data_IF_519417599032
#
_entry.id   IF_519417599032
#
_cell.length_a   1.000
_cell.length_b   1.000
_cell.length_c   1.000
_cell.angle_alpha   90.00
_cell.angle_beta   90.00
_cell.angle_gamma   90.00
#
_symmetry.space_group_name_H-M   'P 1'
#
loop_
_entity.id
_entity.type
_entity.pdbx_description
1 polymer ?
#
# COMPACT_ATOMS: atom_id res chain seq x y z
N UNK A 1 -13.61 -8.97 7.38
CA UNK A 1 -12.51 -8.48 6.53
C UNK A 1 -12.98 -7.07 6.09
N UNK A 2 -12.27 -5.53 5.99
CA UNK A 2 -12.79 -4.37 5.38
C UNK A 2 -11.75 -4.02 4.32
N UNK A 3 -12.33 -3.16 3.14
CA UNK A 3 -11.88 -2.82 2.12
C UNK A 3 -10.47 -1.85 2.26
N UNK A 4 -9.98 -2.23 1.30
CA UNK A 4 -8.33 -1.64 1.62
C UNK A 4 -7.91 -1.58 0.19
N UNK A 5 -7.55 0.05 -1.03
CA UNK A 5 -7.22 0.35 -1.83
C UNK A 5 -4.92 -0.29 -1.68
N UNK A 6 -4.85 -0.95 -2.44
CA UNK A 6 -3.40 -1.62 -2.62
C UNK A 6 -2.76 -1.43 -3.95
N UNK A 7 -1.67 -1.05 -3.78
CA UNK A 7 -0.71 -0.71 -5.32
C UNK A 7 -0.77 -1.76 -5.64
N UNK A 8 -0.36 -2.49 -6.53
CA UNK A 8 -0.25 -3.95 -7.62
C UNK A 8 1.62 -4.07 -6.83
N UNK A 9 2.36 -3.16 -6.98
CA UNK A 9 3.61 -3.01 -6.18
C UNK A 9 3.64 -3.16 -4.78
N UNK A 10 4.85 -4.04 -4.15
CA UNK A 10 4.78 -4.18 -3.18
C UNK A 10 5.27 -2.88 -2.56
N UNK A 11 4.80 -2.78 -0.63
CA UNK A 11 4.85 -1.64 0.11
C UNK A 11 6.44 -1.01 0.22
N UNK A 12 7.38 -1.87 -0.87
CA UNK A 12 8.49 -0.85 -0.62
C UNK A 12 8.91 -0.28 -2.22
N UNK A 13 8.12 -0.35 -2.93
CA UNK A 13 7.96 0.15 -4.18
C UNK A 13 8.18 2.39 -4.51
N UNK A 14 9.30 2.62 -4.04
CA UNK A 14 9.33 3.92 -5.22
C UNK A 14 8.62 3.83 -6.76
N UNK A 15 7.70 4.01 -7.15
CA UNK A 15 7.22 3.54 -8.66
C UNK A 15 8.38 4.62 -9.05
N UNK A 16 9.15 4.13 -10.02
CA UNK A 16 9.71 5.13 -10.49
C UNK A 16 8.70 5.99 -11.86
N UNK A 17 8.67 7.20 -11.67
CA UNK A 17 7.71 8.24 -12.35
C UNK A 17 7.52 7.78 -13.62
N UNK A 18 8.19 7.10 -14.40
CA UNK A 18 7.89 6.21 -15.69
C UNK A 18 6.80 5.28 -15.29
N UNK A 19 6.58 4.22 -14.26
CA UNK A 19 6.44 2.76 -14.31
C UNK A 19 4.49 3.75 -13.99
N UNK A 20 3.57 3.31 -14.56
CA UNK A 20 2.31 3.53 -14.90
C UNK A 20 1.72 2.75 -13.41
N UNK A 21 0.82 3.30 -12.40
CA UNK A 21 0.52 2.87 -11.25
C UNK A 21 -0.75 2.03 -11.55
N UNK A 22 -0.62 0.36 -10.62
CA UNK A 22 -1.81 -0.12 -11.11
C UNK A 22 -2.27 -0.66 -9.60
N UNK A 23 -3.87 -0.22 -9.26
CA UNK A 23 -4.12 -0.15 -7.95
C UNK A 23 -5.41 -1.19 -7.85
N UNK A 24 -5.56 -2.01 -6.99
CA UNK A 24 -6.86 -2.64 -6.76
C UNK A 24 -7.49 -2.90 -5.38
N UNK A 25 -8.44 -2.79 -5.04
CA UNK A 25 -9.33 -2.84 -3.74
C UNK A 25 -9.16 -4.33 -3.59
N UNK A 26 -8.72 -4.29 -2.41
CA UNK A 26 -8.77 -5.62 -1.41
C UNK A 26 -9.03 -5.68 -0.24
N UNK A 27 -9.38 -6.87 0.57
CA UNK A 27 -10.40 -6.78 1.66
C UNK A 27 -9.02 -7.42 2.64
N UNK A 28 -8.87 -6.43 3.92
CA UNK A 28 -7.89 -7.27 4.63
C UNK A 28 -8.55 -7.75 6.40
N UNK A 29 -7.80 -8.49 7.26
CA UNK A 29 -8.47 -8.67 8.64
C UNK A 29 -7.91 -7.58 9.49
N UNK A 30 -8.59 -6.97 9.56
CA UNK A 30 -8.56 -5.57 10.71
C UNK A 30 -9.22 -5.25 11.73
N UNK A 31 -9.99 -5.88 11.82
CA UNK A 31 -10.91 -6.16 12.94
C UNK A 31 -11.70 -7.25 13.65
N UNK A 32 -11.90 -8.08 14.44
CA UNK A 32 -13.40 -8.95 14.86
C UNK A 32 -13.73 -7.92 15.80
N UNK A 33 -15.49 -8.85 15.97
CA UNK A 33 -16.05 -8.44 17.14
C UNK A 33 -15.38 -8.50 18.27
N UNK A 34 -15.90 -8.11 19.83
CA UNK A 34 -15.76 -8.08 20.85
C UNK A 34 -16.25 -9.63 21.32
N UNK A 35 -15.52 -10.37 21.98
CA UNK A 35 -15.57 -11.58 22.18
C UNK A 35 -15.73 -12.87 21.47
N UNK A 36 -15.11 -12.26 19.98
CA UNK A 36 -14.88 -13.69 19.00
C UNK A 36 -13.00 -13.94 19.24
N UNK A 37 -12.36 -13.07 19.38
CA UNK A 37 -10.88 -13.52 20.68
C UNK A 37 -11.48 -13.47 22.10
N UNK A 38 -10.84 -14.67 22.30
CA UNK A 38 -10.75 -14.23 24.01
C UNK A 38 -10.06 -13.08 24.02
N UNK A 39 -10.74 -12.44 25.23
CA UNK A 39 -9.79 -10.85 25.86
C UNK A 39 -8.44 -10.86 25.76
N UNK A 40 -7.42 -11.95 25.55
CA UNK A 40 -5.78 -12.15 25.86
C UNK A 40 -5.56 -10.85 24.53
N UNK A 41 -4.31 -10.77 24.89
CA UNK A 41 -3.33 -9.77 24.09
C UNK A 41 -2.72 -10.53 22.51
N UNK A 42 -3.12 -11.98 22.98
CA UNK A 42 -1.92 -12.42 21.47
C UNK A 42 -2.95 -12.42 20.59
N UNK A 43 -4.26 -12.72 20.49
CA UNK A 43 -5.38 -12.52 19.37
C UNK A 43 -4.93 -11.44 18.16
N UNK A 44 -4.88 -11.95 17.09
CA UNK A 44 -5.10 -10.98 16.05
C UNK A 44 -5.82 -11.60 14.70
N UNK A 45 -6.84 -10.26 14.76
CA UNK A 45 -8.00 -10.55 13.31
C UNK A 45 -6.86 -11.08 11.50
N UNK A 46 -7.18 -12.64 12.02
CA UNK A 46 -6.00 -12.85 10.94
C UNK A 46 -6.82 -13.92 9.63
N UNK A 47 -6.41 -13.55 8.54
CA UNK A 47 -7.52 -14.33 7.45
C UNK A 47 -7.40 -15.79 8.15
N UNK A 48 -8.73 -16.10 8.29
CA UNK A 48 -9.37 -17.69 7.60
C UNK A 48 -9.29 -18.04 6.31
N UNK A 49 -9.90 -17.65 5.65
CA UNK A 49 -10.23 -17.96 4.19
C UNK A 49 -9.17 -16.37 3.28
N UNK A 50 -8.38 -17.23 2.42
CA UNK A 50 -7.72 -16.08 1.78
C UNK A 50 -7.91 -16.62 0.19
N UNK A 51 -8.14 -15.67 -1.14
CA UNK A 51 -8.11 -16.18 -2.19
C UNK A 51 -7.23 -15.39 -2.82
N UNK A 52 -6.24 -15.65 -3.91
CA UNK A 52 -4.97 -15.47 -4.28
C UNK A 52 -6.01 -14.99 -5.50
N UNK A 53 -5.68 -13.34 -5.99
CA UNK A 53 -6.23 -12.54 -7.26
C UNK A 53 -4.91 -12.36 -8.11
N UNK A 54 -5.12 -13.36 -9.33
CA UNK A 54 -4.05 -12.89 -9.84
C UNK A 54 -4.11 -11.58 -11.37
N UNK A 55 -3.01 -11.50 -11.35
CA UNK A 55 -2.97 -9.91 -12.07
C UNK A 55 -1.81 -9.80 -13.30
N UNK A 56 -2.59 -9.50 -14.39
CA UNK A 56 -1.68 -9.29 -15.10
C UNK A 56 -1.13 -7.82 -16.05
N UNK A 57 0.09 -7.20 -16.51
CA UNK A 57 0.33 -5.82 -16.34
C UNK A 57 1.38 -5.50 -17.68
N UNK A 58 0.76 -4.69 -18.63
CA UNK A 58 2.29 -4.41 -19.50
C UNK A 58 3.27 -3.42 -18.40
N UNK A 59 4.74 -4.00 -19.14
CA UNK A 59 5.98 -2.85 -18.62
C UNK A 59 5.92 -1.89 -19.89
N UNK A 60 4.90 -0.86 -19.65
CA UNK A 60 4.80 0.42 -20.34
C UNK A 60 6.18 1.01 -20.59
N UNK A 61 7.37 0.91 -19.88
CA UNK A 61 8.61 1.85 -19.44
C UNK A 61 9.55 0.67 -20.31
N UNK A 62 9.35 -0.37 -20.64
CA UNK A 62 10.19 -1.70 -21.29
C UNK A 62 10.83 -0.29 -21.96
N UNK A 63 9.74 0.27 -23.14
CA UNK A 63 10.60 0.68 -24.18
C UNK A 63 11.94 1.54 -24.22
N UNK A 64 11.41 2.50 -22.72
CA UNK A 64 12.49 3.17 -22.15
C UNK A 64 14.22 3.09 -22.28
N UNK A 65 13.73 1.29 -21.84
CA UNK A 65 14.83 0.40 -20.95
C UNK A 65 15.39 -0.39 -21.47
N UNK A 66 15.10 -0.78 -23.26
CA UNK A 66 14.87 -2.15 -24.11
C UNK A 66 15.26 -1.12 -25.35
N UNK A 67 16.72 -1.38 -25.62
CA UNK A 67 17.24 -0.69 -27.53
C UNK A 67 16.14 -1.85 -28.25
N UNK A 68 15.48 -2.80 -27.64
CA UNK A 68 14.79 -3.84 -29.37
C UNK A 68 13.05 -3.04 -29.38
N UNK A 69 12.61 -2.58 -28.01
CA UNK A 69 11.61 -1.81 -28.22
C UNK A 69 10.70 -3.56 -27.77
N UNK A 70 11.19 -4.71 -27.12
CA UNK A 70 10.30 -5.54 -27.33
C UNK A 70 8.77 -5.27 -25.44
N UNK A 71 8.12 -5.86 -26.01
CA UNK A 71 6.62 -5.63 -25.24
C UNK A 71 7.18 -6.99 -23.76
N UNK A 72 7.06 -6.39 -22.67
CA UNK A 72 7.41 -7.35 -21.25
C UNK A 72 6.17 -7.38 -20.94
N UNK A 73 5.43 -8.53 -20.15
CA UNK A 73 4.48 -8.70 -19.67
C UNK A 73 4.85 -8.87 -18.22
N UNK A 74 3.87 -8.77 -16.59
CA UNK A 74 4.81 -9.18 -16.23
C UNK A 74 3.13 -9.72 -14.96
N UNK A 75 3.35 -10.49 -14.72
CA UNK A 75 2.37 -11.05 -13.52
C UNK A 75 2.41 -10.80 -12.09
N UNK A 76 1.25 -10.29 -11.20
CA UNK A 76 1.65 -10.28 -9.40
C UNK A 76 0.13 -11.00 -9.17
N UNK A 77 0.74 -11.28 -7.67
CA UNK A 77 -0.65 -11.85 -6.86
C UNK A 77 -0.69 -11.31 -5.69
N UNK A 78 -1.89 -10.77 -5.71
CA UNK A 78 -1.94 -10.30 -4.19
C UNK A 78 -3.19 -10.86 -3.55
N UNK A 79 -2.89 -11.01 -1.86
CA UNK A 79 -3.83 -12.11 -1.35
C UNK A 79 -5.37 -11.05 -0.60
N UNK A 80 -5.94 -11.61 -1.05
CA UNK A 80 -7.51 -10.91 -1.09
C UNK A 80 -8.17 -11.92 0.64
N UNK A 81 -8.49 -11.10 1.72
CA UNK A 81 -8.82 -12.22 2.82
C UNK A 81 -10.42 -11.77 2.65
N UNK A 82 -11.62 -13.29 2.45
CA UNK A 82 -12.51 -13.45 2.07
C UNK A 82 -13.19 -13.77 3.52
N UNK A 83 -12.76 -14.21 4.53
CA UNK A 83 -12.79 -14.31 6.20
C UNK A 83 -11.60 -14.25 7.01
N UNK A 84 -12.21 -13.60 8.16
CA UNK A 84 -10.77 -13.84 8.70
C UNK A 84 -11.36 -14.47 10.66
N UNK A 85 -9.88 -14.78 11.14
CA UNK A 85 -10.67 -15.72 12.55
C UNK A 85 -9.57 -14.81 13.45
N UNK A 86 -9.70 -15.25 14.85
CA UNK A 86 -8.79 -14.85 15.90
C UNK A 86 -7.45 -15.92 15.73
N UNK A 87 -6.30 -15.20 15.79
CA UNK A 87 -5.22 -16.22 15.70
C UNK A 87 -4.04 -15.48 15.77
N UNK A 88 -3.20 -16.49 15.47
CA UNK A 88 -1.49 -15.51 15.81
C UNK A 88 -1.15 -14.65 14.99
N UNK A 89 -0.19 -13.52 15.16
CA UNK A 89 0.38 -13.08 13.91
C UNK A 89 1.62 -13.88 13.42
N UNK A 90 1.27 -14.35 12.82
CA UNK A 90 2.74 -14.93 12.19
C UNK A 90 3.16 -14.28 10.98
N UNK A 91 4.48 -14.69 9.94
CA UNK A 91 5.06 -14.22 8.61
C UNK A 91 3.94 -13.96 7.97
N UNK A 92 3.26 -15.36 7.72
CA UNK A 92 2.45 -15.40 6.37
C UNK A 92 1.26 -14.36 6.77
N UNK A 93 0.74 -14.55 7.85
CA UNK A 93 -0.49 -13.89 7.80
C UNK A 93 0.17 -12.38 7.56
N UNK A 94 0.88 -11.57 7.72
CA UNK A 94 1.75 -10.23 7.22
C UNK A 94 1.86 -9.55 5.91
N UNK A 95 1.80 -11.22 5.29
CA UNK A 95 2.27 -10.87 3.75
C UNK A 95 0.61 -10.39 3.12
N UNK A 96 0.58 -9.42 1.88
CA UNK A 96 0.17 -8.70 1.63
C UNK A 96 -0.03 -9.15 -0.11
N UNK A 97 1.33 -9.38 -0.36
CA UNK A 97 1.46 -10.18 -1.48
C UNK A 97 2.30 -11.51 -1.62
N UNK A 98 1.93 -11.88 -2.98
CA UNK A 98 2.63 -13.25 -2.84
C UNK A 98 3.71 -12.57 -3.85
N UNK A 99 4.88 -13.29 -3.14
CA UNK A 99 6.58 -12.72 -3.99
C UNK A 99 6.89 -14.44 -5.25
N UNK A 100 6.90 -13.33 -6.02
CA UNK A 100 6.68 -14.72 -7.03
C UNK A 100 8.16 -14.20 -7.98
N UNK A 101 9.17 -14.90 -7.73
CA UNK A 101 10.36 -15.33 -8.95
C UNK A 101 9.89 -15.48 -9.91
N UNK A 102 10.13 -14.50 -10.92
CA UNK A 102 10.35 -14.58 -12.45
C UNK A 102 8.95 -14.81 -12.62
N UNK A 103 8.48 -13.37 -12.70
CA UNK A 103 6.91 -12.82 -12.98
C UNK A 103 6.83 -12.30 -13.92
N UNK A 104 7.80 -12.44 -15.17
CA UNK A 104 7.74 -12.53 -16.26
C UNK A 104 6.37 -13.40 -17.01
N UNK A 105 5.69 -12.68 -17.86
CA UNK A 105 4.44 -13.95 -18.67
C UNK A 105 4.76 -13.43 -20.15
N UNK A 106 4.10 -14.17 -21.25
CA UNK A 106 4.18 -14.22 -22.42
C UNK A 106 3.10 -13.13 -23.45
N UNK A 107 3.25 -13.04 -23.68
CA UNK A 107 2.01 -11.91 -24.64
C UNK A 107 1.09 -12.62 -24.58
N UNK A 108 1.34 -14.27 -25.09
CA UNK A 108 -0.45 -15.08 -25.62
C UNK A 108 -1.00 -14.94 -23.91
N UNK A 109 -0.40 -15.92 -22.65
CA UNK A 109 -0.64 -15.35 -21.44
C UNK A 109 -1.66 -13.96 -21.09
N UNK A 110 -0.58 -13.01 -21.34
CA UNK A 110 -1.44 -11.90 -20.97
C UNK A 110 -2.37 -11.45 -21.90
N UNK A 111 -2.58 -11.87 -22.81
CA UNK A 111 -3.98 -11.30 -23.79
C UNK A 111 -5.42 -12.25 -23.28
N UNK A 112 -4.95 -13.33 -22.58
CA UNK A 112 -6.00 -14.42 -22.35
C UNK A 112 -6.17 -13.72 -21.15
N UNK A 113 -5.18 -13.64 -20.31
CA UNK A 113 -5.19 -12.81 -18.98
C UNK A 113 -5.84 -12.01 -17.86
N UNK A 114 -5.50 -11.14 -19.25
CA UNK A 114 -6.00 -9.81 -18.50
C UNK A 114 -7.36 -9.60 -18.91
N UNK A 115 -8.27 -9.69 -19.67
CA UNK A 115 -9.67 -9.57 -19.53
C UNK A 115 -10.05 -10.34 -18.32
N UNK A 116 -9.44 -10.95 -17.76
CA UNK A 116 -9.88 -11.69 -16.16
C UNK A 116 -9.09 -10.87 -14.88
N UNK A 117 -8.76 -9.90 -15.26
CA UNK A 117 -7.94 -8.48 -14.45
C UNK A 117 -8.96 -7.90 -13.88
N UNK A 118 -9.48 -7.86 -12.17
CA UNK A 118 -10.36 -7.32 -11.80
C UNK A 118 -10.66 -5.90 -11.91
N UNK A 119 -11.72 -5.28 -12.57
CA UNK A 119 -12.53 -4.05 -13.10
C UNK A 119 -11.77 -3.02 -12.56
N UNK A 120 -11.54 -2.63 -11.04
CA UNK A 120 -10.79 -1.67 -11.06
C UNK A 120 -9.20 -1.61 -10.99
N UNK A 121 -8.49 -2.46 -11.63
CA UNK A 121 -6.97 -2.98 -11.71
C UNK A 121 -6.67 -0.89 -12.18
N UNK A 122 -7.48 -0.77 -12.93
CA UNK A 122 -6.96 0.98 -13.62
C UNK A 122 -8.52 1.47 -13.83
N UNK A 123 -9.37 1.27 -12.77
CA UNK A 123 -10.80 2.56 -12.43
C UNK A 123 -9.95 3.95 -12.25
N UNK A 124 -9.61 4.85 -13.60
CA UNK A 124 -9.24 6.05 -13.52
C UNK A 124 -9.87 7.25 -12.58
N UNK A 125 -10.40 6.56 -11.50
CA UNK A 125 -11.36 7.89 -10.75
C UNK A 125 -9.82 8.86 -10.07
N UNK A 126 -8.67 9.00 -10.67
CA UNK A 126 -7.54 9.78 -9.96
C UNK A 126 -7.48 9.51 -9.00
N UNK A 127 -6.02 8.27 -9.39
CA UNK A 127 -5.28 7.55 -8.34
C UNK A 127 -4.90 8.39 -6.90
N UNK A 128 -4.92 9.77 -7.25
CA UNK A 128 -4.15 10.65 -5.95
C UNK A 128 -5.40 11.91 -6.29
N UNK A 129 -6.93 11.73 -6.21
CA UNK A 129 -7.35 12.85 -6.02
C UNK A 129 -8.23 12.83 -4.33
N UNK A 130 -8.60 11.49 -4.27
CA UNK A 130 -8.71 11.25 -2.69
C UNK A 130 -8.00 10.28 -2.06
N UNK A 131 -7.86 10.61 -0.78
CA UNK A 131 -6.97 9.70 0.14
C UNK A 131 -7.65 8.17 0.41
N UNK A 132 -7.28 7.60 0.47
CA UNK A 132 -7.69 5.97 -0.12
C UNK A 132 -8.07 5.98 1.84
N UNK A 133 -8.78 4.51 2.14
CA UNK A 133 -8.37 3.92 3.47
C UNK A 133 -7.26 2.54 3.47
N UNK A 134 -6.31 3.16 4.66
CA UNK A 134 -5.26 2.11 4.80
C UNK A 134 -5.10 1.60 6.29
N UNK A 135 -4.34 0.36 6.69
CA UNK A 135 -4.42 -0.61 8.19
C UNK A 135 -2.81 -0.65 8.13
N UNK A 136 -2.73 -0.15 9.36
CA UNK A 136 -1.08 -0.33 9.63
C UNK A 136 -1.16 -1.15 11.90
N UNK A 137 -0.14 -1.76 11.77
CA UNK A 137 -0.26 -2.66 12.82
C UNK A 137 0.03 -1.48 14.23
N UNK A 138 -0.11 -1.16 14.95
CA UNK A 138 0.08 -0.03 15.89
C UNK A 138 0.72 -0.53 16.79
N UNK A 139 1.87 0.50 17.11
CA UNK A 139 2.66 0.48 17.82
C UNK A 139 3.03 -0.40 19.29
N UNK A 140 2.11 -0.26 19.87
CA UNK A 140 1.79 -1.30 21.52
C UNK A 140 1.06 -2.24 20.66
N UNK A 141 1.11 -2.60 19.66
CA UNK A 141 0.31 -3.98 19.32
C UNK A 141 0.02 -5.23 20.17
N UNK A 142 0.93 -5.47 20.59
CA UNK A 142 1.44 -6.33 21.90
C UNK A 142 -0.38 -6.26 22.37
N UNK A 143 -0.13 -4.93 23.42
CA UNK A 143 -0.97 -4.65 24.71
C UNK A 143 -2.61 -4.71 23.92
N UNK A 144 -2.41 -4.34 23.04
CA UNK A 144 -4.21 -4.09 21.94
C UNK A 144 -4.92 -5.08 21.93
N UNK A 145 -6.23 -4.53 22.00
CA UNK A 145 -7.26 -5.38 22.28
C UNK A 145 -7.42 -5.89 20.64
N UNK A 146 -7.41 -7.22 20.21
CA UNK A 146 -7.51 -7.81 19.14
C UNK A 146 -8.52 -6.64 18.05
N UNK A 147 -9.16 -6.27 17.91
CA UNK A 147 -9.75 -5.27 17.50
C UNK A 147 -9.23 -4.27 17.43
N UNK A 148 -8.43 -3.47 18.03
CA UNK A 148 -7.75 -2.47 17.80
C UNK A 148 -6.45 -2.33 17.31
N UNK A 149 -5.44 -3.41 17.01
CA UNK A 149 -4.69 -4.29 16.71
C UNK A 149 -4.18 -2.90 15.49
N UNK A 150 -4.97 -2.72 14.54
CA UNK A 150 -4.63 -2.62 13.18
C UNK A 150 -5.32 -1.38 13.60
N UNK A 151 -4.71 0.05 13.11
CA UNK A 151 -5.46 1.64 13.08
C UNK A 151 -5.72 1.63 11.57
N UNK A 152 -6.54 1.64 11.21
CA UNK A 152 -7.73 2.56 10.26
C UNK A 152 -6.96 3.64 10.10
N UNK A 153 -6.85 4.43 8.85
CA UNK A 153 -6.30 5.67 8.57
C UNK A 153 -6.26 6.28 6.79
N UNK A 154 -6.35 7.05 6.71
CA UNK A 154 -6.15 7.44 5.50
C UNK A 154 -5.32 8.37 4.87
N UNK A 155 -5.00 7.76 3.27
CA UNK A 155 -3.26 8.00 2.96
C UNK A 155 -3.42 7.85 1.49
N UNK A 156 -3.05 9.31 1.12
CA UNK A 156 -2.37 9.17 -0.32
C UNK A 156 -2.39 8.35 -1.02
N UNK A 157 -2.40 7.36 -2.07
CA UNK A 157 -1.49 6.89 -2.57
C UNK A 157 0.04 6.73 -2.70
N UNK A 158 1.23 6.09 -2.89
CA UNK A 158 2.31 6.53 -3.39
C UNK A 158 2.77 7.06 -4.54
N UNK A 159 2.89 7.76 -4.85
CA UNK A 159 3.43 8.84 -6.10
C UNK A 159 2.00 9.91 -5.86
N UNK A 160 1.46 9.86 -5.35
CA UNK A 160 0.34 11.10 -5.15
C UNK A 160 0.94 12.18 -4.07
N UNK A 161 1.10 13.81 -4.31
CA UNK A 161 1.10 14.40 -2.96
C UNK A 161 0.04 14.72 -1.95
N UNK A 162 0.49 14.99 -1.20
CA UNK A 162 -0.47 15.01 0.14
C UNK A 162 -0.81 17.06 -0.27
N UNK A 163 -1.89 17.11 0.01
CA UNK A 163 -2.39 18.93 0.19
C UNK A 163 -2.77 19.28 1.45
N UNK A 164 -3.32 18.60 1.60
CA UNK A 164 -4.02 18.24 3.21
C UNK A 164 -3.77 17.09 4.08
N UNK A 165 -3.67 17.62 5.63
CA UNK A 165 -3.80 16.18 6.51
C UNK A 165 -4.43 16.98 7.86
N UNK A 166 -4.76 16.31 8.80
CA UNK A 166 -5.14 16.15 9.91
C UNK A 166 -4.64 15.73 10.83
N UNK A 167 -4.46 16.22 12.35
CA UNK A 167 -3.92 15.06 13.11
C UNK A 167 -5.64 14.34 13.44
N UNK A 168 -5.29 13.14 13.68
CA UNK A 168 -6.69 12.22 13.93
C UNK A 168 -6.35 11.43 15.12
N UNK A 169 -7.42 11.58 15.79
CA UNK A 169 -6.98 10.81 17.45
C UNK A 169 -7.84 9.78 17.54
N UNK A 170 -7.37 8.55 18.13
CA UNK A 170 -8.09 7.21 17.93
C UNK A 170 -8.22 6.34 19.84
N UNK A 171 -9.25 6.37 20.39
CA UNK A 171 -9.00 5.74 21.74
C UNK A 171 -8.71 4.04 21.79
N UNK A 172 -7.87 3.64 22.46
CA UNK A 172 -7.35 2.22 21.84
C UNK A 172 -7.45 1.70 23.57
N UNK A 173 -8.22 0.42 23.29
CA UNK A 173 -8.32 -0.31 24.59
C UNK A 173 -6.79 -1.25 24.54
N UNK A 174 -6.95 -1.42 25.88
CA UNK A 174 -5.60 -2.15 26.44
C UNK A 174 -6.04 -3.24 26.99
N UNK A 175 -5.36 -4.53 27.15
CA UNK A 175 -5.29 -5.49 28.25
C UNK A 175 -4.97 -4.95 29.72
N UNK A 176 -3.57 -4.60 29.90
CA UNK A 176 -3.14 -3.92 30.82
C UNK A 176 -3.63 -2.77 31.87
N UNK A 177 -4.74 -2.27 30.83
CA UNK A 177 -5.02 -1.11 31.85
C UNK A 177 -6.34 -1.34 31.53
N UNK A 178 -7.39 -0.60 32.62
CA UNK A 178 -8.98 -0.58 33.13
C UNK A 178 -8.78 1.32 31.90
N UNK A 179 -7.85 1.14 31.70
CA UNK A 179 -7.99 3.11 30.46
C UNK A 179 -7.60 2.45 29.64
N UNK A 180 -8.24 3.46 28.53
CA UNK A 180 -7.82 3.54 26.95
C UNK A 180 -6.73 4.33 26.52
N UNK A 181 -5.96 4.42 26.14
CA UNK A 181 -4.62 5.08 25.64
C UNK A 181 -5.45 6.25 24.64
N UNK A 182 -4.92 7.11 24.49
CA UNK A 182 -5.08 7.98 23.01
C UNK A 182 -3.63 8.06 21.98
N UNK A 183 -3.99 7.21 21.22
CA UNK A 183 -3.23 7.19 19.64
C UNK A 183 -3.50 8.33 19.15
N UNK A 184 -2.15 9.24 18.82
CA UNK A 184 -2.65 10.16 17.68
C UNK A 184 -2.11 9.51 16.22
N UNK A 185 -2.30 10.04 14.79
CA UNK A 185 -2.14 9.83 13.76
C UNK A 185 -2.42 10.75 12.98
N UNK A 186 -1.76 10.65 11.77
CA UNK A 186 -2.00 11.09 10.55
C UNK A 186 -3.29 10.64 9.62
N UNK A 187 -4.28 11.44 9.34
CA UNK A 187 -4.66 11.21 7.98
C UNK A 187 -4.66 12.36 7.15
N UNK A 188 -5.07 11.83 5.85
CA UNK A 188 -4.68 12.57 4.54
C UNK A 188 -6.09 12.97 4.20
N UNK A 189 -5.92 14.16 3.76
CA UNK A 189 -7.55 14.84 3.74
C UNK A 189 -7.65 15.04 2.07
N UNK A 190 -6.69 15.73 1.65
CA UNK A 190 -6.66 15.85 0.27
C UNK A 190 -5.31 15.53 -0.50
N UNK A 191 -5.31 15.24 -1.65
CA UNK A 191 -4.25 14.50 -2.32
C UNK A 191 -4.62 15.10 -3.52
N UNK A 192 -3.64 14.92 -4.69
CA UNK A 192 -3.73 15.53 -5.83
C UNK A 192 -2.27 14.96 -6.86
N UNK A 193 -2.72 14.45 -8.26
CA UNK A 193 -1.81 14.45 -8.83
C UNK A 193 -0.28 15.09 -8.51
N UNK A 194 0.85 14.35 -9.33
CA UNK A 194 2.25 15.11 -9.03
C UNK A 194 2.08 15.87 -10.08
N UNK A 195 1.59 17.30 -10.09
CA UNK A 195 2.05 18.20 -12.04
C UNK A 195 3.43 17.91 -11.99
N UNK A 196 4.18 17.75 -12.67
CA UNK A 196 5.60 18.20 -13.17
C UNK A 196 5.56 19.60 -13.44
N UNK A 197 4.85 20.39 -13.93
CA UNK A 197 4.48 21.45 -14.64
C UNK A 197 5.07 22.50 -13.15
N UNK A 198 4.62 22.44 -11.46
CA UNK A 198 4.92 23.53 -10.57
C UNK A 198 6.30 22.69 -9.71
N UNK A 199 6.87 22.00 -10.34
CA UNK A 199 8.23 21.84 -9.61
C UNK A 199 9.24 22.77 -9.33
N UNK A 200 8.44 24.22 -9.83
CA UNK A 200 9.21 25.70 -9.26
C UNK A 200 8.90 26.07 -8.31
N UNK A 201 8.26 25.73 -7.14
CA UNK A 201 7.52 26.59 -5.89
C UNK A 201 7.85 25.87 -4.69
N UNK A 202 8.66 24.75 -4.67
CA UNK A 202 9.22 23.96 -3.42
C UNK A 202 10.46 23.45 -3.48
N UNK A 203 11.58 24.10 -4.20
CA UNK A 203 12.93 24.16 -3.17
C UNK A 203 13.21 25.49 -2.59
N UNK A 204 12.48 25.50 -1.44
CA UNK A 204 12.90 26.18 -0.23
C UNK A 204 13.37 24.93 0.67
N UNK A 205 14.89 24.10 0.10
CA UNK A 205 15.61 23.65 1.75
C UNK A 205 16.58 22.65 0.70
N UNK A 206 17.66 23.34 -0.17
CA UNK A 206 18.59 23.00 -0.24
C UNK A 206 19.74 24.39 -1.26
N UNK A 207 19.71 25.51 -0.25
CA UNK A 207 20.40 26.29 -0.95
C UNK A 207 21.87 26.07 -0.16
N UNK A 208 22.55 25.07 0.16
CA UNK A 208 23.94 25.03 0.76
C UNK A 208 24.47 23.88 -0.61
N UNK A 209 25.79 24.13 -0.88
CA UNK A 209 26.30 23.79 -2.13
C UNK A 209 26.77 24.49 -3.23
N UNK A 210 26.95 25.77 -3.16
CA UNK A 210 27.37 26.35 -4.42
C UNK A 210 28.71 26.12 -4.69
N UNK A 211 29.40 25.28 -5.67
CA UNK A 211 30.48 25.35 -6.49
C UNK A 211 31.33 25.78 -6.26
N UNK A 212 32.21 25.17 -5.83
CA UNK A 212 33.75 25.51 -6.87
C UNK A 212 34.75 24.29 -7.32
N UNK A 213 34.17 23.82 -8.39
CA UNK A 213 35.15 23.23 -9.20
C UNK A 213 36.34 24.49 -9.67
N UNK A 214 37.34 24.00 -9.01
CA UNK A 214 38.32 24.69 -9.82
C UNK A 214 39.57 24.05 -9.15
N UNK A 215 40.22 22.55 -9.56
CA UNK A 215 41.72 22.63 -9.74
C UNK A 215 41.73 21.23 -11.14
N UNK A 216 42.10 22.15 -11.46
CA UNK A 216 43.19 20.97 -12.62
C UNK A 216 44.07 19.89 -12.12
N UNK A 217 44.02 19.21 -13.37
CA UNK A 217 45.13 18.78 -13.27
C UNK A 217 45.62 18.56 -15.09
N UNK A 218 46.82 19.12 -15.22
CA UNK A 218 48.06 18.69 -16.31
C UNK A 218 48.97 18.73 -15.40
#
# INVERSE_FOLDING_TARGET
PQREVVSIYNDNFSTPSSRPQYFIEVYRCVKIEVGECSSDSEGYPVPNKTEEIEIVVPDITNKDRDPNNEKKFYKYVVYNHTSCKCGNLTYRNKKLYKTITDNEVTEVYFNVSYANNPDNLVRQCNVCNSPQPRYNLIHEHVEALPQFKYLAYQQCLPGCVVVEKNASVKKIKFTSDDGAKIVNFTNYISCKAYDGRNAGTQQIQNKIYKDPQKIRFA
#
